data_IF_452948435238
#
_entry.id   IF_452948435238
#
_cell.length_a   1.000
_cell.length_b   1.000
_cell.length_c   1.000
_cell.angle_alpha   90.00
_cell.angle_beta   90.00
_cell.angle_gamma   90.00
#
_symmetry.space_group_name_H-M   'P 1'
#
loop_
_entity.id
_entity.type
_entity.pdbx_description
1 polymer ?
#
# COMPACT_ATOMS: atom_id res chain seq x y z
N UNK A 1 -30.66 -1.92 -6.81
CA UNK A 1 -30.51 -1.90 -5.27
C UNK A 1 -30.14 -3.14 -5.03
N UNK A 2 -31.08 -4.31 -5.34
CA UNK A 2 -30.92 -5.47 -4.69
C UNK A 2 -29.85 -6.79 -5.30
N UNK A 3 -29.85 -6.37 -6.66
CA UNK A 3 -29.05 -7.28 -7.25
C UNK A 3 -27.29 -6.49 -6.92
N UNK A 4 -26.88 -5.25 -7.09
CA UNK A 4 -26.01 -4.83 -5.95
C UNK A 4 -25.35 -5.56 -4.63
N UNK A 5 -26.24 -6.38 -4.00
CA UNK A 5 -26.34 -6.41 -2.59
C UNK A 5 -25.71 -7.67 -2.90
N UNK A 6 -26.78 -8.50 -3.88
CA UNK A 6 -26.58 -9.78 -4.07
C UNK A 6 -25.11 -10.27 -4.51
N UNK A 7 -24.60 -9.09 -5.40
CA UNK A 7 -23.37 -8.88 -6.01
C UNK A 7 -21.94 -8.94 -5.01
N UNK A 8 -22.59 -7.91 -4.11
CA UNK A 8 -21.71 -7.66 -2.36
C UNK A 8 -21.44 -8.91 -1.67
N UNK A 9 -22.83 -9.47 -1.52
CA UNK A 9 -22.77 -10.56 -0.64
C UNK A 9 -21.83 -12.27 -0.86
N UNK A 10 -22.02 -12.19 -2.40
CA UNK A 10 -21.24 -13.17 -3.34
C UNK A 10 -19.99 -13.07 -3.36
N UNK A 11 -19.31 -11.59 -3.71
CA UNK A 11 -18.07 -11.24 -3.63
C UNK A 11 -17.12 -11.30 -1.98
N UNK A 12 -18.42 -11.36 -0.76
CA UNK A 12 -17.47 -11.38 0.31
C UNK A 12 -17.30 -12.71 0.97
N UNK A 13 -18.22 -13.53 0.45
CA UNK A 13 -18.43 -15.25 0.57
C UNK A 13 -16.89 -15.80 -0.13
N UNK A 14 -16.45 -14.98 -1.71
CA UNK A 14 -15.53 -15.91 -2.26
C UNK A 14 -14.15 -15.49 -2.34
N UNK A 15 -14.52 -13.95 -1.60
CA UNK A 15 -13.29 -13.65 -0.81
C UNK A 15 -12.75 -13.92 0.43
N UNK A 16 -13.39 -14.18 1.46
CA UNK A 16 -13.02 -15.44 2.65
C UNK A 16 -12.88 -16.88 2.11
N UNK A 17 -13.41 -17.18 1.09
CA UNK A 17 -12.85 -18.50 0.35
C UNK A 17 -11.63 -18.53 0.33
N UNK A 18 -11.16 -17.18 -1.02
CA UNK A 18 -9.99 -17.52 -1.03
C UNK A 18 -8.96 -16.77 -0.70
N UNK A 19 -9.55 -16.63 0.62
CA UNK A 19 -8.44 -15.80 2.30
C UNK A 19 -8.43 -17.56 2.68
N UNK A 20 -9.34 -18.42 2.88
CA UNK A 20 -8.94 -19.33 3.82
C UNK A 20 -8.66 -20.53 3.06
N UNK A 21 -8.44 -21.07 1.61
CA UNK A 21 -8.04 -22.08 0.96
C UNK A 21 -6.81 -21.73 0.87
N UNK A 22 -5.78 -22.51 1.61
CA UNK A 22 -4.40 -22.69 0.39
C UNK A 22 -4.52 -23.31 -0.97
N UNK A 23 -3.55 -22.79 -1.44
CA UNK A 23 -3.22 -22.45 -3.08
C UNK A 23 -3.68 -24.28 -3.65
N UNK A 24 -4.50 -24.94 -3.56
CA UNK A 24 -4.63 -26.09 -4.51
C UNK A 24 -4.39 -26.05 -5.49
N UNK A 25 -3.85 -26.91 -6.59
CA UNK A 25 -3.04 -27.50 -7.31
C UNK A 25 -4.31 -27.62 -8.54
N UNK A 26 -5.36 -27.09 -8.78
CA UNK A 26 -6.04 -27.49 -9.86
C UNK A 26 -6.59 -25.98 -10.78
N UNK A 27 -6.64 -26.29 -11.94
CA UNK A 27 -6.83 -25.16 -12.85
C UNK A 27 -8.61 -24.51 -12.51
N UNK A 28 -9.61 -25.58 -11.54
CA UNK A 28 -10.79 -25.04 -11.16
C UNK A 28 -10.33 -23.38 -10.05
N UNK A 29 -9.61 -23.42 -9.25
CA UNK A 29 -8.95 -22.52 -8.23
C UNK A 29 -8.89 -21.33 -9.26
N UNK A 30 -7.88 -21.30 -10.55
CA UNK A 30 -8.24 -20.48 -11.03
C UNK A 30 -9.24 -19.97 -12.31
N UNK A 31 -10.10 -20.42 -12.34
CA UNK A 31 -11.25 -19.93 -12.93
C UNK A 31 -11.72 -19.57 -11.78
N UNK A 32 -12.34 -19.57 -11.02
CA UNK A 32 -12.67 -18.96 -9.69
C UNK A 32 -12.14 -18.09 -9.43
N UNK A 33 -10.90 -17.68 -9.12
CA UNK A 33 -10.28 -16.38 -8.74
C UNK A 33 -10.80 -15.35 -10.23
N UNK A 34 -10.08 -15.96 -11.39
CA UNK A 34 -10.54 -14.94 -12.45
C UNK A 34 -12.06 -14.70 -12.92
N UNK A 35 -12.90 -15.65 -11.96
CA UNK A 35 -14.39 -15.07 -12.11
C UNK A 35 -14.85 -14.50 -10.88
N UNK A 36 -14.08 -14.18 -10.00
CA UNK A 36 -14.71 -13.36 -8.85
C UNK A 36 -13.85 -11.92 -9.32
N UNK A 37 -12.65 -11.91 -10.14
CA UNK A 37 -12.47 -10.19 -10.65
C UNK A 37 -13.37 -10.04 -11.70
N UNK A 38 -13.59 -10.67 -12.52
CA UNK A 38 -14.89 -10.88 -13.32
C UNK A 38 -16.31 -10.13 -12.55
N UNK A 39 -16.46 -10.73 -11.76
CA UNK A 39 -17.46 -10.57 -10.48
C UNK A 39 -16.92 -8.52 -10.18
N UNK A 40 -16.08 -8.84 -9.81
CA UNK A 40 -15.53 -7.56 -9.21
C UNK A 40 -15.90 -6.51 -10.16
N UNK A 41 -15.11 -6.73 -11.36
CA UNK A 41 -15.28 -5.56 -12.25
C UNK A 41 -17.26 -5.14 -12.70
N UNK A 42 -17.80 -6.32 -12.69
CA UNK A 42 -19.39 -6.02 -13.03
C UNK A 42 -19.88 -4.95 -12.00
N UNK A 43 -19.43 -5.58 -10.43
CA UNK A 43 -19.81 -4.94 -9.03
C UNK A 43 -19.70 -3.09 -9.41
N UNK A 44 -18.34 -3.11 -9.48
CA UNK A 44 -18.12 -1.82 -9.50
C UNK A 44 -18.51 -0.64 -11.52
N UNK A 45 -18.95 -1.50 -11.86
CA UNK A 45 -19.56 -1.34 -13.02
C UNK A 45 -20.53 -0.51 -13.21
N UNK A 46 -21.57 -0.21 -12.22
CA UNK A 46 -22.59 0.67 -12.84
C UNK A 46 -22.93 1.60 -11.83
N UNK A 47 -21.62 2.34 -11.35
CA UNK A 47 -21.79 3.38 -11.12
C UNK A 47 -21.15 4.20 -12.53
N UNK A 48 -21.89 4.56 -13.12
CA UNK A 48 -21.64 6.04 -14.66
C UNK A 48 -21.66 7.24 -13.57
N UNK A 49 -20.73 7.33 -12.99
CA UNK A 49 -19.93 8.40 -12.63
C UNK A 49 -18.72 8.20 -13.23
N UNK A 50 -18.72 9.58 -14.17
CA UNK A 50 -17.39 9.95 -15.14
C UNK A 50 -15.86 9.75 -13.90
N UNK A 51 -15.57 8.52 -14.02
CA UNK A 51 -14.23 7.97 -14.18
C UNK A 51 -13.41 9.25 -13.91
N UNK A 52 -13.42 9.82 -12.51
CA UNK A 52 -12.16 10.96 -12.77
C UNK A 52 -10.93 10.01 -12.51
N UNK A 53 -9.85 9.53 -13.36
CA UNK A 53 -8.32 8.89 -13.18
C UNK A 53 -8.01 10.46 -12.58
N UNK A 54 -7.85 9.98 -11.11
CA UNK A 54 -6.90 11.15 -10.28
C UNK A 54 -5.63 10.29 -10.36
N UNK A 55 -4.66 10.77 -11.31
CA UNK A 55 -3.37 10.73 -11.29
C UNK A 55 -2.72 11.71 -10.98
N UNK A 56 -2.31 11.40 -9.16
CA UNK A 56 -2.43 12.85 -8.74
C UNK A 56 -0.44 13.16 -8.84
N UNK A 57 -0.64 14.28 -9.15
CA UNK A 57 1.32 14.70 -9.74
C UNK A 57 2.36 14.19 -8.12
N UNK A 58 2.61 13.71 -8.34
CA UNK A 58 4.29 13.32 -7.58
C UNK A 58 4.85 14.57 -7.31
N UNK A 59 5.81 14.78 -6.57
CA UNK A 59 6.88 15.39 -6.37
C UNK A 59 8.15 15.03 -7.38
N UNK A 60 8.99 15.52 -8.22
CA UNK A 60 9.71 15.44 -9.14
C UNK A 60 10.38 14.78 -8.54
N UNK A 61 10.90 13.17 -8.95
CA UNK A 61 11.58 12.45 -8.19
C UNK A 61 13.05 12.58 -9.24
N UNK A 62 14.33 12.74 -8.20
CA UNK A 62 15.47 12.85 -9.04
C UNK A 62 16.13 11.20 -9.64
N UNK A 63 17.26 11.51 -10.26
CA UNK A 63 18.18 10.25 -10.31
C UNK A 63 18.58 9.45 -9.11
N UNK A 64 18.93 9.90 -7.93
CA UNK A 64 19.31 9.36 -6.48
C UNK A 64 17.39 8.88 -6.08
N UNK A 65 17.61 7.87 -5.50
CA UNK A 65 16.56 7.36 -4.73
C UNK A 65 16.61 6.97 -3.34
N UNK A 66 17.01 6.07 -2.92
CA UNK A 66 17.67 5.68 -1.88
C UNK A 66 19.18 4.66 -2.24
N UNK A 67 20.12 4.91 -2.17
CA UNK A 67 21.13 3.86 -1.87
C UNK A 67 21.32 3.06 -0.76
N UNK A 68 21.54 1.99 -0.45
CA UNK A 68 21.56 1.42 0.65
C UNK A 68 23.13 0.71 0.59
N UNK A 69 24.20 0.54 1.70
CA UNK A 69 25.84 0.03 1.26
C UNK A 69 25.83 -0.89 2.38
N UNK A 70 26.00 -2.10 2.43
CA UNK A 70 26.68 -2.32 3.61
C UNK A 70 25.72 -2.24 5.05
N UNK A 71 24.20 -2.48 4.93
CA UNK A 71 23.70 -1.98 6.10
C UNK A 71 23.31 -3.15 7.04
N UNK A 72 24.18 -3.05 8.40
CA UNK A 72 23.80 -4.14 9.19
C UNK A 72 23.07 -3.25 10.28
N UNK A 73 21.96 -4.02 11.11
CA UNK A 73 21.39 -3.37 12.28
C UNK A 73 20.61 -4.47 13.33
N UNK A 74 21.14 -4.36 14.60
CA UNK A 74 20.73 -5.48 15.71
C UNK A 74 20.21 -4.28 16.88
N UNK A 75 19.63 -5.44 17.40
CA UNK A 75 19.01 -4.97 19.23
C UNK A 75 19.23 -6.33 19.77
N UNK A 76 20.07 -5.46 20.44
CA UNK A 76 21.46 -6.31 21.41
C UNK A 76 22.06 -7.12 20.73
N UNK A 77 21.67 -8.69 20.87
CA UNK A 77 22.59 -9.93 20.16
C UNK A 77 21.76 -10.10 18.92
N UNK A 78 20.56 -9.62 18.81
CA UNK A 78 19.80 -9.96 17.62
C UNK A 78 19.50 -9.32 16.55
N UNK A 79 20.09 -9.85 15.72
CA UNK A 79 20.26 -9.35 13.64
C UNK A 79 18.96 -9.00 13.12
N UNK A 80 18.33 -7.61 12.79
CA UNK A 80 18.01 -7.88 12.49
C UNK A 80 17.68 -7.26 10.97
N UNK A 81 19.17 -6.92 10.40
CA UNK A 81 19.03 -7.06 8.67
C UNK A 81 20.86 -7.16 9.42
N UNK A 82 21.58 -7.46 7.74
CA UNK A 82 23.31 -7.68 8.01
C UNK A 82 23.95 -7.74 6.87
N UNK A 83 24.47 -6.82 6.06
CA UNK A 83 25.18 -6.59 5.63
C UNK A 83 24.00 -6.31 3.48
N UNK A 84 23.27 -5.42 4.10
CA UNK A 84 22.40 -5.16 3.06
C UNK A 84 22.76 -4.42 2.10
N UNK A 85 22.63 -4.27 0.72
CA UNK A 85 23.15 -3.35 0.00
C UNK A 85 21.97 -3.44 -1.34
N UNK A 86 21.51 -2.29 -1.42
CA UNK A 86 20.71 -1.65 -2.98
C UNK A 86 20.11 -0.81 -3.19
N UNK A 87 20.65 -0.49 -4.35
CA UNK A 87 19.94 0.72 -4.84
C UNK A 87 18.70 1.10 -5.46
N UNK A 88 17.71 1.17 -4.75
CA UNK A 88 16.71 1.51 -5.07
C UNK A 88 16.61 2.76 -6.80
N UNK A 89 15.73 1.72 -7.54
CA UNK A 89 15.19 2.40 -9.10
C UNK A 89 14.40 3.40 -8.49
N UNK A 90 14.01 4.76 -10.15
CA UNK A 90 12.77 5.55 -10.14
C UNK A 90 11.65 4.46 -10.69
N UNK A 91 10.35 4.92 -9.84
CA UNK A 91 9.36 4.42 -10.28
C UNK A 91 9.39 3.08 -9.89
N UNK A 92 9.99 2.41 -9.00
CA UNK A 92 10.15 0.81 -8.63
C UNK A 92 9.34 0.54 -7.76
N UNK A 93 8.67 -0.56 -8.15
CA UNK A 93 7.68 -1.51 -6.89
C UNK A 93 7.96 -2.31 -5.86
N UNK A 94 8.52 -2.39 -5.03
CA UNK A 94 9.12 -3.38 -4.07
C UNK A 94 8.15 -4.11 -3.27
N UNK A 95 8.02 -5.51 -3.43
CA UNK A 95 7.04 -6.06 -2.18
C UNK A 95 8.02 -6.58 -0.76
N UNK A 96 7.35 -6.40 0.10
CA UNK A 96 8.24 -7.23 1.63
C UNK A 96 7.33 -8.14 1.93
N UNK A 97 7.83 -9.06 2.12
CA UNK A 97 7.43 -10.75 2.91
C UNK A 97 8.47 -11.08 3.79
N UNK A 98 7.48 -11.44 4.74
CA UNK A 98 8.17 -12.33 5.86
C UNK A 98 7.52 -12.54 7.41
N UNK A 99 8.07 -13.38 7.95
CA UNK A 99 7.48 -13.55 9.20
C UNK A 99 7.50 -12.98 10.07
N UNK A 100 6.57 -12.63 11.40
CA UNK A 100 6.65 -11.34 12.21
C UNK A 100 8.10 -11.33 12.69
N UNK A 101 8.41 -10.27 13.48
CA UNK A 101 9.60 -10.04 13.91
C UNK A 101 10.98 -10.39 13.38
N UNK A 102 11.07 -10.41 12.18
CA UNK A 102 12.49 -10.62 11.45
C UNK A 102 13.03 -9.75 10.73
N UNK A 103 12.62 -8.08 10.98
CA UNK A 103 13.22 -7.09 10.45
C UNK A 103 12.51 -6.34 9.79
N UNK A 104 11.27 -6.74 9.23
CA UNK A 104 10.47 -5.38 8.59
C UNK A 104 10.51 -4.15 8.40
N UNK A 105 9.64 -3.71 9.86
CA UNK A 105 9.50 -2.74 10.17
C UNK A 105 10.57 -2.07 10.95
N UNK A 106 11.63 -2.34 11.20
CA UNK A 106 13.10 -2.30 11.30
C UNK A 106 13.48 -1.94 9.80
N UNK A 107 13.56 -2.04 9.00
CA UNK A 107 13.89 -1.84 7.63
C UNK A 107 13.16 -0.40 7.41
N UNK A 108 11.61 -0.75 7.33
CA UNK A 108 11.40 0.82 6.90
C UNK A 108 11.79 1.40 7.85
N UNK A 109 12.06 1.80 9.13
CA UNK A 109 12.65 2.69 9.63
C UNK A 109 14.21 3.32 9.55
N UNK A 110 14.62 2.35 9.11
CA UNK A 110 16.14 2.47 8.87
C UNK A 110 16.04 3.34 7.69
N UNK A 111 15.01 3.21 6.09
CA UNK A 111 14.65 3.33 5.17
C UNK A 111 13.74 5.19 5.37
N UNK A 112 13.51 5.10 6.21
CA UNK A 112 12.63 6.66 6.76
C UNK A 112 13.88 7.84 7.63
N UNK A 113 15.10 6.69 7.52
CA UNK A 113 16.09 8.01 8.74
C UNK A 113 15.44 7.38 9.89
N UNK A 114 14.76 7.23 10.52
CA UNK A 114 13.74 7.13 11.93
C UNK A 114 14.92 6.19 12.60
N UNK A 115 16.08 5.04 12.33
CA UNK A 115 17.09 4.53 12.69
C UNK A 115 18.02 4.85 12.02
N UNK A 116 19.27 5.18 13.00
CA UNK A 116 20.84 4.67 11.98
C UNK A 116 21.39 3.55 12.15
N UNK A 117 21.83 2.83 11.22
CA UNK A 117 22.41 1.55 11.04
C UNK A 117 23.58 1.30 11.47
N UNK A 118 23.50 0.36 12.03
CA UNK A 118 24.63 -0.09 13.45
C UNK A 118 25.87 0.23 12.23
N UNK A 119 26.29 -0.69 11.41
CA UNK A 119 26.98 -0.24 10.36
C UNK A 119 26.56 -0.10 8.71
N UNK A 120 27.45 0.65 7.88
CA UNK A 120 26.61 0.98 6.33
C UNK A 120 26.22 2.25 6.38
N UNK A 121 26.06 2.80 5.04
CA UNK A 121 25.39 4.06 4.75
C UNK A 121 23.96 3.88 4.28
N UNK A 122 23.03 4.82 4.43
CA UNK A 122 22.21 5.22 4.32
C UNK A 122 21.84 6.47 2.76
N UNK A 123 22.00 6.78 1.71
CA UNK A 123 21.95 7.51 1.26
C UNK A 123 20.63 7.96 0.49
N UNK A 124 19.76 9.28 0.69
CA UNK A 124 19.09 9.59 0.07
C UNK A 124 18.91 10.82 -1.14
N UNK A 125 18.17 10.56 -1.62
CA UNK A 125 18.02 11.64 -3.03
C UNK A 125 17.61 12.98 -2.44
N UNK A 126 17.69 13.75 -2.61
CA UNK A 126 17.52 15.66 -2.19
C UNK A 126 16.25 15.84 -2.66
N UNK A 127 15.59 15.22 -3.03
CA UNK A 127 14.40 15.38 -3.56
C UNK A 127 13.42 14.46 -3.38
N UNK A 128 13.66 13.54 -2.47
CA UNK A 128 13.40 12.45 -1.97
C UNK A 128 11.81 12.99 -1.20
N UNK A 129 10.78 12.43 -1.10
CA UNK A 129 9.72 12.62 -0.71
C UNK A 129 8.95 11.12 0.07
N UNK A 130 9.37 11.29 1.31
CA UNK A 130 8.35 9.54 1.70
C UNK A 130 7.02 10.33 2.31
N UNK A 131 6.66 9.31 1.43
CA UNK A 131 5.10 9.14 2.59
C UNK A 131 4.93 7.42 3.13
N UNK A 132 4.61 7.91 4.00
CA UNK A 132 4.91 6.27 5.12
C UNK A 132 2.89 6.50 5.87
N UNK A 133 2.44 5.25 5.36
CA UNK A 133 1.44 4.74 6.19
C UNK A 133 1.80 3.73 7.09
N UNK A 134 1.65 3.56 8.30
CA UNK A 134 1.70 3.11 9.16
C UNK A 134 0.64 2.23 10.01
N UNK A 135 0.93 1.08 10.10
CA UNK A 135 -0.01 -0.36 10.68
C UNK A 135 -0.50 0.53 12.05
N UNK A 136 0.37 1.35 13.06
CA UNK A 136 0.15 1.90 14.22
C UNK A 136 -1.08 3.01 13.81
N UNK A 137 -1.22 3.73 12.55
CA UNK A 137 -2.16 4.52 12.44
C UNK A 137 -1.47 5.89 12.75
N UNK A 138 -2.76 7.20 12.98
CA UNK A 138 -2.33 8.21 13.05
C UNK A 138 -4.16 8.60 14.71
N UNK A 139 -3.39 9.34 15.29
CA UNK A 139 -3.96 9.91 16.44
C UNK A 139 -4.65 11.29 15.29
N UNK A 140 -6.02 11.44 15.24
CA UNK A 140 -6.58 12.71 14.71
C UNK A 140 -7.13 13.88 16.41
N UNK A 141 -6.96 15.26 15.81
CA UNK A 141 -7.13 16.09 16.65
C UNK A 141 -8.89 16.33 16.98
N UNK A 142 -9.31 16.25 18.32
CA UNK A 142 -10.47 16.21 18.81
C UNK A 142 -11.29 17.39 18.15
N UNK A 143 -12.53 16.99 17.48
CA UNK A 143 -13.26 17.74 17.02
C UNK A 143 -13.15 18.24 15.45
N UNK A 144 -12.17 17.31 14.82
CA UNK A 144 -12.31 17.82 13.29
C UNK A 144 -12.94 17.10 12.74
N UNK A 145 -13.33 17.95 11.88
CA UNK A 145 -14.14 16.86 10.50
C UNK A 145 -13.45 16.36 9.94
N UNK A 146 -13.93 15.21 8.75
CA UNK A 146 -13.32 14.79 7.77
C UNK A 146 -12.66 16.10 6.87
N UNK A 147 -13.33 16.75 6.42
CA UNK A 147 -12.85 17.85 5.64
C UNK A 147 -11.91 18.66 6.40
N UNK A 148 -12.04 19.26 7.55
CA UNK A 148 -10.93 19.69 8.11
C UNK A 148 -9.52 19.02 7.97
N UNK A 149 -9.26 17.63 7.90
CA UNK A 149 -7.96 16.94 8.52
C UNK A 149 -7.27 17.14 7.08
N UNK A 150 -7.97 17.07 6.07
CA UNK A 150 -7.70 17.16 4.27
C UNK A 150 -7.39 18.18 4.06
N UNK A 151 -8.15 19.57 4.40
CA UNK A 151 -8.13 20.87 3.98
C UNK A 151 -6.87 21.11 4.69
N UNK A 152 -6.55 21.17 6.19
CA UNK A 152 -5.30 21.41 6.82
C UNK A 152 -3.97 20.52 6.11
N UNK A 153 -4.06 19.77 5.07
CA UNK A 153 -3.07 19.54 4.77
C UNK A 153 -2.90 20.47 3.07
N UNK A 154 -4.05 20.25 2.54
CA UNK A 154 -4.32 21.17 0.76
C UNK A 154 -5.36 21.89 0.70
N UNK A 155 -5.80 22.57 0.28
CA UNK A 155 -6.90 23.34 -0.53
C UNK A 155 -7.32 22.43 -1.80
N UNK A 156 -6.35 22.12 -2.45
CA UNK A 156 -6.28 21.41 -3.52
C UNK A 156 -5.19 20.24 -4.04
N UNK A 157 -5.44 19.38 -5.14
CA UNK A 157 -4.33 18.00 -5.24
C UNK A 157 -4.47 18.70 -6.55
N UNK A 158 -2.92 18.81 -7.35
CA UNK A 158 -2.37 18.36 -8.19
C UNK A 158 -2.66 17.01 -9.14
N UNK A 159 -3.05 17.12 -10.60
CA UNK A 159 -2.91 15.99 -10.83
C UNK A 159 -1.69 15.70 -11.84
N UNK A 160 -1.70 14.59 -12.25
CA UNK A 160 -0.30 14.20 -13.10
C UNK A 160 -0.58 14.85 -14.61
N UNK A 161 -1.67 15.06 -14.97
CA UNK A 161 -1.78 16.30 -16.24
C UNK A 161 -2.05 17.18 -15.87
N UNK A 162 -1.51 18.07 -14.90
CA UNK A 162 -1.34 19.52 -14.28
C UNK A 162 -2.60 20.18 -13.85
N UNK A 163 -3.80 19.59 -13.49
CA UNK A 163 -5.16 20.07 -13.45
C UNK A 163 -4.88 20.01 -11.71
N UNK A 164 -5.85 20.97 -11.12
CA UNK A 164 -6.09 20.97 -9.76
C UNK A 164 -6.90 20.87 -9.51
N UNK A 165 -7.76 19.50 -8.66
CA UNK A 165 -9.01 19.29 -8.28
C UNK A 165 -9.36 20.01 -6.90
N UNK A 166 -10.22 20.26 -6.51
CA UNK A 166 -10.90 20.51 -4.90
C UNK A 166 -10.72 19.36 -4.31
N UNK A 167 -9.83 19.68 -2.87
CA UNK A 167 -10.00 18.42 -1.82
C UNK A 167 -10.98 16.90 -1.67
N UNK A 168 -12.69 17.97 -1.41
CA UNK A 168 -13.55 17.29 -1.86
C UNK A 168 -14.14 16.07 -3.24
N UNK A 169 -13.00 16.53 -3.94
CA UNK A 169 -13.31 15.76 -5.54
C UNK A 169 -12.37 14.30 -4.76
N UNK A 170 -10.93 14.86 -4.19
CA UNK A 170 -10.64 13.91 -3.71
C UNK A 170 -10.50 13.02 -2.46
N UNK A 171 -11.58 13.49 -1.55
CA UNK A 171 -12.55 12.48 -0.56
C UNK A 171 -13.46 11.69 -1.45
N UNK A 172 -14.39 12.38 -2.25
CA UNK A 172 -15.22 11.50 -2.93
C UNK A 172 -14.62 10.13 -3.75
N UNK A 173 -13.61 10.24 -4.15
CA UNK A 173 -12.39 9.25 -4.61
C UNK A 173 -12.35 7.96 -4.01
N UNK A 174 -11.98 8.31 -2.91
CA UNK A 174 -11.46 7.80 -1.73
C UNK A 174 -13.05 7.41 -0.85
N UNK A 175 -14.43 7.70 -1.24
CA UNK A 175 -15.36 6.70 -0.64
C UNK A 175 -15.48 7.61 0.51
N UNK A 176 -15.54 9.01 0.22
CA UNK A 176 -16.05 10.01 1.33
C UNK A 176 -16.91 10.97 0.47
N UNK A 177 -18.04 10.64 0.68
CA UNK A 177 -19.29 11.04 -0.61
C UNK A 177 -19.74 12.17 0.74
N UNK A 178 -20.27 13.40 0.12
CA UNK A 178 -20.03 15.50 0.75
C UNK A 178 -20.88 15.01 1.92
N UNK A 179 -22.21 14.34 2.07
CA UNK A 179 -23.21 14.16 3.20
C UNK A 179 -21.77 13.93 4.52
N UNK A 180 -20.52 13.19 3.96
CA UNK A 180 -19.53 12.97 5.20
C UNK A 180 -18.45 13.55 5.77
N UNK A 181 -18.58 14.71 4.50
CA UNK A 181 -17.48 15.72 4.49
C UNK A 181 -17.39 16.51 6.53
N UNK A 182 -18.09 16.80 6.78
CA UNK A 182 -18.47 17.62 8.14
C UNK A 182 -18.73 16.68 9.02
N UNK A 183 -18.98 15.28 8.81
CA UNK A 183 -18.51 14.38 9.71
C UNK A 183 -17.48 14.44 11.07
N UNK A 184 -17.71 14.69 12.31
CA UNK A 184 -17.08 14.84 13.40
C UNK A 184 -15.75 13.62 12.93
N UNK A 185 -14.56 13.70 12.74
CA UNK A 185 -13.97 12.16 13.48
C UNK A 185 -13.88 11.72 14.24
N UNK A 186 -14.12 11.36 15.25
CA UNK A 186 -14.35 10.83 16.19
C UNK A 186 -15.35 9.96 16.02
N UNK A 187 -16.32 10.46 15.39
CA UNK A 187 -17.92 9.33 14.63
C UNK A 187 -17.40 8.14 13.62
N UNK A 188 -16.45 8.52 12.91
CA UNK A 188 -16.37 7.71 11.77
C UNK A 188 -15.58 6.06 12.76
N UNK A 189 -16.14 5.04 11.71
CA UNK A 189 -15.57 3.99 12.41
C UNK A 189 -14.06 3.39 12.23
N UNK A 190 -13.71 2.70 13.12
CA UNK A 190 -12.08 2.08 12.62
C UNK A 190 -11.24 2.18 11.19
N UNK A 191 -12.13 1.53 9.85
CA UNK A 191 -11.88 1.52 8.80
C UNK A 191 -11.94 2.90 7.88
N UNK A 192 -13.04 3.71 8.41
CA UNK A 192 -12.92 4.80 8.03
C UNK A 192 -11.67 5.78 8.32
N UNK A 193 -12.16 5.83 9.46
CA UNK A 193 -10.20 6.35 10.14
C UNK A 193 -9.08 6.20 9.67
N UNK A 194 -8.76 4.91 9.45
CA UNK A 194 -7.89 4.23 8.55
C UNK A 194 -7.79 4.72 7.07
N UNK A 195 -9.35 4.65 6.48
CA UNK A 195 -9.05 5.39 5.02
C UNK A 195 -8.39 6.73 4.93
N UNK A 196 -9.21 7.52 6.10
CA UNK A 196 -8.87 8.71 6.08
C UNK A 196 -7.26 9.34 6.32
N UNK A 197 -6.70 8.66 7.23
CA UNK A 197 -5.42 8.32 7.64
C UNK A 197 -4.31 8.19 6.15
N UNK A 198 -5.06 7.19 5.01
CA UNK A 198 -4.57 7.21 4.00
C UNK A 198 -4.70 7.97 3.18
N UNK A 199 -5.45 8.97 3.13
CA UNK A 199 -5.76 10.35 2.77
C UNK A 199 -4.56 11.06 2.87
N UNK A 200 -4.10 11.68 4.17
CA UNK A 200 -3.33 12.38 4.45
C UNK A 200 -2.15 12.02 4.16
N UNK A 201 -1.85 10.86 3.91
CA UNK A 201 -0.59 10.44 4.03
C UNK A 201 -0.21 10.89 1.88
N UNK A 202 -1.30 10.50 1.17
CA UNK A 202 -1.35 10.51 -0.38
C UNK A 202 -1.45 12.25 -0.78
N UNK A 203 -2.02 12.75 0.09
CA UNK A 203 -2.31 14.13 -0.05
C UNK A 203 -1.09 14.91 0.05
N UNK A 204 -0.24 14.59 0.66
CA UNK A 204 1.10 15.26 0.90
C UNK A 204 2.34 15.41 -0.37
N UNK A 205 1.71 14.45 -1.98
CA UNK A 205 2.41 14.09 -2.84
C UNK A 205 3.45 13.49 -2.71
N UNK A 206 3.75 12.35 -1.71
CA UNK A 206 5.07 11.83 -1.71
C UNK A 206 5.50 11.20 -3.42
N UNK A 207 6.87 11.25 -3.50
CA UNK A 207 6.97 10.45 -4.42
C UNK A 207 7.84 9.05 -4.20
N UNK A 208 7.88 8.65 -2.58
CA UNK A 208 8.40 7.19 -2.50
C UNK A 208 7.27 7.26 -1.43
N UNK A 209 6.72 6.00 -1.61
CA UNK A 209 5.46 5.57 -0.66
C UNK A 209 5.90 4.35 0.15
N UNK A 210 5.69 4.35 1.73
CA UNK A 210 6.10 3.44 2.01
C UNK A 210 4.53 3.09 2.72
N UNK A 211 4.15 1.82 2.63
CA UNK A 211 2.93 1.40 3.07
C UNK A 211 2.98 -0.15 3.45
N UNK A 212 2.92 0.36 5.37
CA UNK A 212 3.02 -1.04 6.29
C UNK A 212 1.62 -1.58 6.50
N UNK A 213 1.27 -2.78 6.20
CA UNK A 213 0.32 -3.16 6.27
C UNK A 213 -0.95 -2.77 5.89
N UNK A 214 -1.63 -2.12 4.62
CA UNK A 214 -2.56 -1.31 4.22
C UNK A 214 -3.66 -2.05 3.89
N UNK A 215 -3.50 -3.32 4.33
CA UNK A 215 -4.49 -4.68 3.74
C UNK A 215 -5.82 -4.90 4.83
N UNK A 216 -4.92 -4.94 6.37
CA UNK A 216 -5.09 -5.09 7.33
C UNK A 216 -6.45 -4.24 7.66
N UNK A 217 -6.70 -3.60 8.13
CA UNK A 217 -8.39 -2.56 8.38
C UNK A 217 -9.12 -1.89 7.69
N UNK A 218 -8.33 -2.06 6.16
CA UNK A 218 -9.35 -1.40 4.96
C UNK A 218 -10.53 -2.29 4.53
N UNK A 219 -11.80 -1.88 4.35
CA UNK A 219 -12.77 -2.69 3.63
C UNK A 219 -12.38 -3.02 2.18
N UNK A 220 -13.24 -3.77 1.06
CA UNK A 220 -12.44 -4.47 0.19
C UNK A 220 -13.23 -3.20 -0.97
N UNK A 221 -13.96 -1.92 -0.61
CA UNK A 221 -13.95 -0.86 -1.81
C UNK A 221 -13.04 -0.05 -1.74
N UNK A 222 -12.36 0.14 -0.65
CA UNK A 222 -11.50 0.94 -0.29
C UNK A 222 -9.68 0.40 -0.68
N UNK A 223 -10.28 -1.03 -0.98
CA UNK A 223 -8.56 -1.68 -0.86
C UNK A 223 -8.74 -1.44 -2.71
N UNK A 224 -9.39 -1.44 -3.14
CA UNK A 224 -10.23 -1.26 -4.86
C UNK A 224 -9.72 -0.08 -5.23
N UNK A 225 -10.00 0.60 -4.52
CA UNK A 225 -9.38 2.50 -4.92
C UNK A 225 -8.15 2.31 -4.38
N UNK A 226 -7.48 1.78 -3.57
CA UNK A 226 -6.42 1.76 -3.54
C UNK A 226 -5.58 0.94 -4.27
N UNK A 227 -5.26 0.03 -4.81
CA UNK A 227 -5.11 -0.92 -5.85
C UNK A 227 -5.02 0.39 -6.94
N UNK A 228 -5.77 0.82 -7.56
CA UNK A 228 -5.95 1.05 -8.31
C UNK A 228 -5.38 2.41 -8.42
N UNK A 229 -5.37 3.55 -7.64
CA UNK A 229 -4.47 4.40 -7.42
C UNK A 229 -3.04 4.09 -7.52
N UNK A 230 -2.44 2.67 -6.31
CA UNK A 230 -1.00 2.31 -6.52
C UNK A 230 -0.21 2.10 -7.75
N UNK A 231 -1.44 1.08 -9.02
CA UNK A 231 -0.94 0.66 -10.09
C UNK A 231 -0.75 1.96 -10.98
N UNK A 232 -0.95 3.14 -11.03
CA UNK A 232 -0.93 4.44 -11.55
C UNK A 232 0.12 5.76 -10.89
N UNK A 233 0.80 4.89 -9.61
CA UNK A 233 1.55 5.81 -8.79
C UNK A 233 2.49 6.20 -9.87
N UNK A 234 2.68 7.71 -9.73
CA UNK A 234 4.30 7.54 -10.60
C UNK A 234 5.45 8.23 -9.84
N UNK A 235 5.78 7.18 -8.83
CA UNK A 235 6.84 7.10 -7.75
C UNK A 235 6.95 5.83 -7.81
N UNK A 236 8.24 5.73 -6.50
CA UNK A 236 8.52 4.59 -5.93
C UNK A 236 7.43 4.00 -4.86
N UNK A 237 7.31 2.47 -4.66
CA UNK A 237 6.55 1.75 -3.81
C UNK A 237 7.73 1.07 -2.90
N UNK A 238 7.26 0.80 -1.30
CA UNK A 238 7.66 -0.03 -0.52
C UNK A 238 6.59 -0.78 0.26
N UNK A 239 6.04 -1.79 -0.21
CA UNK A 239 4.54 -2.46 0.70
C UNK A 239 5.31 -3.34 0.94
N UNK A 240 5.07 -3.48 2.56
CA UNK A 240 4.90 -4.56 3.75
C UNK A 240 3.30 -5.30 3.48
N UNK A 241 3.22 -6.11 2.79
CA UNK A 241 1.78 -7.32 2.93
C UNK A 241 1.89 -8.59 3.15
N UNK A 242 1.00 -9.31 4.27
CA UNK A 242 0.79 -10.85 3.57
C UNK A 242 -0.36 -10.94 2.87
N UNK A 243 -0.90 -10.01 2.55
CA UNK A 243 -1.44 -10.17 1.18
C UNK A 243 -1.22 -10.46 -0.32
N UNK A 244 -1.06 -11.56 -0.37
CA UNK A 244 -0.18 -12.14 -1.76
C UNK A 244 -0.74 -11.77 -2.98
N UNK A 245 -2.03 -10.93 -3.21
CA UNK A 245 -2.83 -11.08 -4.45
C UNK A 245 -2.78 -9.34 -4.75
N UNK A 246 -2.46 -8.66 -3.67
CA UNK A 246 -2.34 -7.01 -3.13
C UNK A 246 -0.43 -7.17 -4.23
N UNK A 247 0.51 -7.87 -3.60
CA UNK A 247 1.33 -7.70 -3.65
C UNK A 247 1.89 -8.30 -5.34
N UNK A 248 1.15 -9.06 -5.92
CA UNK A 248 1.29 -10.01 -7.22
C UNK A 248 0.71 -8.80 -8.26
N UNK A 249 -0.05 -7.57 -7.62
CA UNK A 249 -0.91 -7.12 -8.74
C UNK A 249 0.00 -5.70 -8.60
N UNK A 250 0.93 -5.41 -7.38
CA UNK A 250 1.47 -4.06 -7.56
C UNK A 250 2.81 -3.93 -7.50
N UNK A 251 3.48 -4.99 -6.88
CA UNK A 251 4.85 -5.01 -6.73
C UNK A 251 6.03 -5.38 -8.30
N UNK A 252 6.69 -4.72 -8.62
CA UNK A 252 7.65 -5.68 -10.07
C UNK A 252 8.75 -6.89 -9.50
N UNK A 253 9.02 -6.96 -8.40
CA UNK A 253 9.77 -7.36 -7.20
C UNK A 253 9.87 -7.63 -5.34
N UNK A 254 10.30 -8.59 -5.20
CA UNK A 254 9.62 -8.95 -3.40
C UNK A 254 11.43 -8.81 -2.56
N UNK A 255 11.89 -8.68 -1.42
CA UNK A 255 12.34 -8.94 -0.87
C UNK A 255 11.65 -9.73 0.35
N UNK A 256 12.61 -11.25 0.39
CA UNK A 256 11.72 -12.11 1.48
C UNK A 256 12.80 -11.66 2.65
N UNK A 257 12.13 -11.64 3.57
CA UNK A 257 13.24 -11.42 5.31
C UNK A 257 12.48 -12.64 5.59
N UNK A 258 14.20 -13.17 5.60
CA UNK A 258 14.01 -15.08 6.03
C UNK A 258 14.13 -14.94 7.20
N UNK A 259 14.61 -13.72 8.24
CA UNK A 259 15.02 -13.46 9.55
C UNK A 259 17.00 -14.00 9.62
N UNK A 260 17.48 -13.74 10.73
CA UNK A 260 18.92 -13.67 11.56
C UNK A 260 19.44 -12.87 10.18
N UNK A 261 18.58 -11.52 9.87
CA UNK A 261 19.33 -10.39 8.92
C UNK A 261 19.21 -10.45 7.25
N UNK A 262 18.93 -11.61 6.84
CA UNK A 262 19.10 -12.18 5.58
C UNK A 262 18.33 -11.46 4.99
N UNK A 263 18.25 -10.95 3.47
CA UNK A 263 17.35 -10.23 3.06
C UNK A 263 17.23 -10.82 1.66
N UNK A 264 16.32 -11.64 1.37
CA UNK A 264 17.02 -11.98 -0.45
C UNK A 264 15.45 -11.38 -1.33
N UNK A 265 16.31 -10.81 -2.62
CA UNK A 265 15.64 -10.23 -4.00
C UNK A 265 15.18 -11.33 -4.51
N UNK A 266 13.89 -11.12 -5.07
CA UNK A 266 13.60 -12.38 -5.85
C UNK A 266 12.96 -11.59 -6.44
N UNK A 267 13.19 -11.49 -8.33
CA UNK A 267 12.62 -10.67 -9.37
C UNK A 267 11.38 -11.57 -9.64
N UNK A 268 10.45 -11.24 -9.67
CA UNK A 268 8.92 -11.88 -9.55
C UNK A 268 7.94 -12.05 -8.64
N UNK A 269 6.45 -12.69 -8.62
CA UNK A 269 5.72 -12.68 -7.83
C UNK A 269 5.67 -13.19 -6.95
N UNK A 270 5.33 -12.62 -5.32
CA UNK A 270 5.23 -13.09 -4.11
C UNK A 270 4.50 -14.53 -4.49
N UNK A 271 3.36 -14.66 -5.15
CA UNK A 271 2.85 -16.20 -5.66
C UNK A 271 4.41 -17.25 -6.44
N UNK A 272 4.81 -17.12 -6.99
CA UNK A 272 5.61 -17.74 -7.70
C UNK A 272 6.58 -18.71 -7.09
N UNK A 273 7.40 -17.02 -6.09
CA UNK A 273 8.51 -17.27 -5.01
C UNK A 273 8.16 -18.65 -4.14
N UNK A 274 6.38 -18.95 -3.75
CA UNK A 274 5.98 -19.52 -3.09
C UNK A 274 6.21 -21.11 -3.28
N UNK A 275 5.87 -20.96 -4.67
CA UNK A 275 5.25 -22.50 -5.28
C UNK A 275 7.10 -22.78 -5.65
N UNK A 276 7.81 -22.10 -6.11
CA UNK A 276 9.32 -22.42 -5.44
C UNK A 276 9.93 -23.08 -4.77
N UNK A 277 9.73 -22.47 -3.45
CA UNK A 277 9.46 -22.93 -2.08
C UNK A 277 9.23 -24.32 -1.87
N UNK A 278 8.10 -24.25 -2.46
CA UNK A 278 7.08 -25.84 -2.04
C UNK A 278 8.22 -27.07 -2.89
N UNK A 279 8.30 -26.68 -4.20
CA UNK A 279 8.77 -27.63 -5.31
C UNK A 279 10.58 -28.14 -4.92
N UNK A 280 10.99 -27.43 -4.15
CA UNK A 280 12.24 -27.48 -3.64
C UNK A 280 12.07 -28.38 -2.19
N UNK A 281 11.10 -28.54 -1.57
CA UNK A 281 10.90 -29.69 -0.64
C UNK A 281 10.64 -30.32 -1.10
#
# INVERSE_FOLDING_TARGET
AAEVTKARNLLRRELEWIRSTPCARTGKAKYRIDAFYDLKERAVGRVEEKKVNINVQTARLGKKIINCKNLSFYYGSRCMLEDFTYNFARFEKVGIVGNNGVGKSTFLNLMMGNLKPFSGVIEQGETLSIGYYSQAGIEFKPDQTVFDVVHDIAETVALANGDRVPVSTFLNYFLFPPHTHYTKVEKLSGGEKRRLYLLTVLMRNPNFLILDEPTNDLDIMTLNVLEEYLQNFPGSLLIVSHDRFFLDKLADHIFIFQGEGRVKDYVGKCSEWRQYVKDMR
#
